data_IF_180057578079
#
_entry.id   IF_180057578079
#
_cell.length_a   1.000
_cell.length_b   1.000
_cell.length_c   1.000
_cell.angle_alpha   90.00
_cell.angle_beta   90.00
_cell.angle_gamma   90.00
#
_symmetry.space_group_name_H-M   'P 1'
#
loop_
_entity.id
_entity.type
_entity.pdbx_description
1 polymer ?
#
# COMPACT_ATOMS: atom_id res chain seq x y z
N UNK A 1 12.76 9.34 11.51
CA UNK A 1 13.88 8.30 11.57
C UNK A 1 15.28 7.99 10.79
N UNK A 2 16.32 7.45 11.00
CA UNK A 2 17.08 7.19 10.20
C UNK A 2 16.87 6.07 9.03
N UNK A 3 17.40 5.90 8.08
CA UNK A 3 17.00 4.89 6.79
C UNK A 3 17.25 3.42 7.65
N UNK A 4 18.52 3.84 8.14
CA UNK A 4 18.92 1.89 8.39
C UNK A 4 18.19 1.78 9.30
N UNK A 5 16.91 2.55 10.46
CA UNK A 5 16.08 1.70 10.94
C UNK A 5 14.81 1.53 10.49
N UNK A 6 14.45 2.66 10.08
CA UNK A 6 13.25 1.98 8.57
C UNK A 6 13.30 0.74 8.26
N UNK A 7 14.75 0.33 7.92
CA UNK A 7 14.53 -0.71 7.10
C UNK A 7 14.67 -2.09 8.29
N UNK A 8 14.52 -1.89 9.11
CA UNK A 8 14.79 -2.70 10.47
C UNK A 8 13.42 -3.01 10.95
N UNK A 9 13.01 -1.93 11.31
CA UNK A 9 11.39 -1.47 11.79
C UNK A 9 10.58 -2.56 11.44
N UNK A 10 9.95 -3.90 12.36
CA UNK A 10 8.97 -4.44 12.38
C UNK A 10 7.59 -4.07 12.33
N UNK A 11 7.37 -2.72 13.11
CA UNK A 11 5.91 -2.07 13.22
C UNK A 11 5.87 -0.50 12.82
N UNK A 12 5.04 -0.05 12.32
CA UNK A 12 4.77 1.18 12.28
C UNK A 12 3.23 1.91 12.92
N UNK A 13 3.25 3.12 13.99
CA UNK A 13 1.97 3.44 14.11
C UNK A 13 1.16 4.38 13.41
N UNK A 14 0.23 4.89 12.97
CA UNK A 14 -0.22 5.57 12.68
C UNK A 14 0.31 6.96 12.08
N UNK A 15 1.35 7.71 12.90
CA UNK A 15 1.92 8.91 13.25
C UNK A 15 3.03 8.66 12.21
N UNK A 16 3.53 7.27 11.92
CA UNK A 16 4.71 6.99 11.34
C UNK A 16 4.33 6.99 9.92
N UNK A 17 3.13 6.38 9.37
CA UNK A 17 2.38 6.26 8.18
C UNK A 17 2.25 7.31 7.62
N UNK A 18 1.58 8.20 8.30
CA UNK A 18 1.46 9.29 7.88
C UNK A 18 2.58 10.46 7.21
N UNK A 19 3.68 10.26 8.53
CA UNK A 19 4.60 11.01 8.07
C UNK A 19 5.41 10.20 6.80
N UNK A 20 5.17 9.08 6.61
CA UNK A 20 5.69 8.16 5.42
C UNK A 20 4.93 8.77 4.05
N UNK A 21 3.40 9.07 4.23
CA UNK A 21 2.51 9.46 3.25
C UNK A 21 3.10 11.21 3.12
N UNK A 22 3.72 11.55 3.69
CA UNK A 22 3.97 12.76 3.03
C UNK A 22 5.58 13.56 3.07
N UNK A 23 6.56 12.22 3.04
CA UNK A 23 8.06 11.73 2.78
C UNK A 23 8.54 12.50 3.90
N UNK A 24 8.46 12.24 5.69
CA UNK A 24 8.69 12.87 6.05
C UNK A 24 9.42 11.84 7.18
N UNK A 25 9.14 10.83 7.25
CA UNK A 25 9.46 9.53 8.30
C UNK A 25 10.84 9.16 8.82
N UNK A 26 12.00 9.02 7.01
CA UNK A 26 13.14 9.40 6.83
C UNK A 26 13.83 10.62 6.90
N UNK A 27 14.33 10.59 7.91
CA UNK A 27 15.43 11.54 8.11
C UNK A 27 16.50 12.19 6.83
N UNK A 28 17.21 10.96 6.32
CA UNK A 28 18.37 10.78 5.77
C UNK A 28 17.73 9.93 4.43
N UNK A 29 16.93 10.64 3.65
CA UNK A 29 16.29 9.38 2.67
C UNK A 29 17.42 9.22 1.44
N UNK A 30 17.52 7.96 1.30
CA UNK A 30 18.27 7.72 -0.11
C UNK A 30 17.96 8.16 -1.31
N UNK A 31 18.96 8.27 -2.27
CA UNK A 31 18.14 8.89 -3.56
C UNK A 31 17.54 8.10 -4.36
N UNK A 32 16.22 8.52 -4.48
CA UNK A 32 15.12 7.97 -5.47
C UNK A 32 14.21 7.29 -3.97
N UNK A 33 14.00 7.75 -3.14
CA UNK A 33 12.94 7.33 -2.05
C UNK A 33 11.68 8.30 -1.92
N UNK A 34 10.85 8.05 -3.21
CA UNK A 34 10.07 8.65 -3.55
C UNK A 34 8.65 7.80 -3.45
N UNK A 35 8.60 7.13 -3.08
CA UNK A 35 7.67 6.32 -3.01
C UNK A 35 6.63 7.36 -1.61
N UNK A 36 5.42 7.15 -1.80
CA UNK A 36 4.35 7.76 -0.35
C UNK A 36 3.22 6.71 -0.53
N UNK A 37 2.65 6.23 0.91
CA UNK A 37 1.59 6.03 1.09
C UNK A 37 0.55 7.25 0.60
N UNK A 38 -0.48 6.46 0.31
CA UNK A 38 -1.89 7.81 0.19
C UNK A 38 -1.68 8.21 1.07
N UNK A 39 -2.44 9.99 1.47
CA UNK A 39 -2.87 10.34 2.48
C UNK A 39 -4.27 10.43 2.63
N UNK A 40 -4.60 10.69 3.84
CA UNK A 40 -5.78 10.67 3.97
C UNK A 40 -6.63 11.63 3.06
N UNK A 41 -7.74 11.29 2.57
CA UNK A 41 -8.71 10.32 3.29
C UNK A 41 -8.54 8.66 2.51
N UNK A 42 -7.38 8.94 1.94
CA UNK A 42 -7.26 7.78 0.98
C UNK A 42 -6.56 6.43 1.35
N UNK A 43 -5.74 6.97 2.67
CA UNK A 43 -4.68 5.75 3.57
C UNK A 43 -5.97 5.28 4.16
N UNK A 44 -5.82 3.45 3.85
CA UNK A 44 -5.80 2.77 4.40
C UNK A 44 -5.96 1.25 5.56
N UNK A 45 -4.62 2.14 6.05
CA UNK A 45 -3.72 1.44 7.25
C UNK A 45 -3.42 2.76 8.16
N UNK A 46 -4.29 1.88 9.06
CA UNK A 46 -3.91 3.14 10.58
C UNK A 46 -2.35 2.49 11.49
N UNK A 47 -2.26 1.07 10.90
CA UNK A 47 -0.88 0.32 11.79
C UNK A 47 -0.44 -0.77 11.36
N UNK A 48 0.68 -0.84 11.09
CA UNK A 48 1.36 -2.20 10.48
C UNK A 48 2.18 -2.40 12.05
N UNK A 49 1.68 -4.12 12.34
CA UNK A 49 1.60 -4.71 13.81
C UNK A 49 2.99 -5.56 13.55
N UNK A 50 3.05 -5.93 12.24
CA UNK A 50 4.19 -6.91 11.90
C UNK A 50 4.75 -6.55 10.53
N UNK A 51 6.02 -6.69 10.17
CA UNK A 51 6.51 -6.98 9.08
C UNK A 51 7.49 -7.65 8.76
N UNK A 52 8.06 -8.78 7.87
CA UNK A 52 9.17 -9.79 8.09
C UNK A 52 9.16 -10.08 6.64
N UNK A 53 10.59 -10.67 6.54
CA UNK A 53 11.25 -11.50 5.63
C UNK A 53 11.46 -12.20 5.64
N UNK A 54 11.80 -13.44 4.71
CA UNK A 54 12.70 -14.37 4.57
C UNK A 54 13.23 -14.42 3.38
N UNK A 55 14.38 -14.26 2.56
CA UNK A 55 14.50 -13.97 1.06
C UNK A 55 13.62 -13.47 0.07
N UNK A 56 13.22 -14.41 -0.77
CA UNK A 56 11.96 -13.44 -1.40
C UNK A 56 10.75 -13.01 -1.05
N UNK A 57 10.38 -14.30 -0.08
CA UNK A 57 9.12 -13.98 0.95
C UNK A 57 9.44 -13.57 1.93
N UNK A 58 8.16 -12.98 2.92
CA UNK A 58 7.49 -12.15 3.99
C UNK A 58 6.32 -11.89 3.99
N UNK A 59 5.66 -11.66 5.03
CA UNK A 59 4.30 -11.40 5.55
C UNK A 59 4.43 -10.05 6.09
N UNK A 60 3.37 -9.37 6.29
CA UNK A 60 2.44 -8.09 6.74
C UNK A 60 1.43 -8.27 7.42
N UNK A 61 1.16 -7.77 8.57
CA UNK A 61 -0.01 -7.68 9.56
C UNK A 61 -0.11 -6.35 9.67
N UNK A 62 -1.58 -5.57 9.21
CA UNK A 62 -1.89 -4.34 9.62
C UNK A 62 -2.80 -3.75 9.96
N UNK A 63 -3.67 -3.01 10.58
CA UNK A 63 -4.78 -2.67 11.08
C UNK A 63 -5.00 -1.31 10.35
N UNK A 64 -6.39 -1.63 10.34
CA UNK A 64 -7.20 0.22 10.39
C UNK A 64 -8.67 0.00 11.31
N UNK A 65 -8.71 1.35 12.43
CA UNK A 65 -9.83 1.18 13.31
C UNK A 65 -11.14 1.84 12.35
N UNK A 66 -12.27 1.11 12.50
CA UNK A 66 -13.40 1.56 11.88
C UNK A 66 -13.97 2.50 12.58
N UNK A 67 -14.52 3.38 12.00
CA UNK A 67 -14.90 5.03 12.20
C UNK A 67 -16.23 4.94 11.93
N UNK A 68 -17.52 5.48 13.01
CA UNK A 68 -18.83 5.70 12.34
C UNK A 68 -19.00 6.88 11.26
N UNK A 69 -18.31 7.71 11.81
CA UNK A 69 -17.86 8.98 10.67
C UNK A 69 -16.74 9.19 9.51
N UNK A 70 -16.42 7.69 9.14
CA UNK A 70 -15.60 7.61 7.86
C UNK A 70 -16.08 7.89 6.76
N UNK A 71 -15.33 8.77 6.13
CA UNK A 71 -15.62 9.24 5.19
C UNK A 71 -17.09 8.85 3.75
N UNK A 72 -16.23 7.85 3.80
CA UNK A 72 -17.16 6.64 2.76
C UNK A 72 -18.14 6.35 2.96
N UNK A 73 -18.85 6.25 4.27
CA UNK A 73 -19.78 5.44 4.82
C UNK A 73 -20.84 6.89 4.26
N UNK A 74 -20.53 8.09 4.57
CA UNK A 74 -21.17 9.03 4.68
C UNK A 74 -21.73 9.10 2.99
N UNK A 75 -21.34 8.86 2.12
CA UNK A 75 -21.25 8.37 0.34
C UNK A 75 -21.72 7.12 -0.35
N UNK A 76 -21.00 6.20 0.41
CA UNK A 76 -21.60 4.63 0.05
C UNK A 76 -22.45 4.23 0.96
N UNK A 77 -23.52 3.31 1.50
CA UNK A 77 -24.58 4.33 0.12
C UNK A 77 -25.23 5.21 1.59
N UNK A 78 -26.27 6.29 0.88
CA UNK A 78 -27.23 6.76 2.01
C UNK A 78 -28.42 5.62 2.28
N UNK A 79 -28.51 5.67 3.24
CA UNK A 79 -29.29 4.67 3.96
C UNK A 79 -29.06 3.32 4.27
N UNK A 80 -28.03 2.89 3.45
CA UNK A 80 -26.93 1.56 3.55
C UNK A 80 -25.90 1.79 3.55
N UNK A 81 -24.86 1.95 4.75
CA UNK A 81 -23.63 2.69 4.68
C UNK A 81 -22.80 0.83 4.86
N UNK A 82 -21.90 1.08 4.29
CA UNK A 82 -20.48 0.28 3.77
C UNK A 82 -19.49 0.22 3.53
N UNK A 83 -18.11 0.21 3.51
CA UNK A 83 -17.11 0.41 3.48
C UNK A 83 -16.97 -0.23 2.12
N UNK A 84 -16.65 0.69 0.64
CA UNK A 84 -16.34 0.23 -0.33
C UNK A 84 -15.37 -0.68 -0.44
N UNK A 85 -15.71 -2.10 -0.84
CA UNK A 85 -14.28 -3.44 -1.08
C UNK A 85 -13.36 -3.02 -1.61
N UNK A 86 -13.18 -1.78 -2.97
CA UNK A 86 -12.24 -1.72 -3.68
C UNK A 86 -11.65 -0.92 -2.57
N UNK A 87 -11.40 -0.07 -1.63
CA UNK A 87 -10.70 0.38 -0.32
C UNK A 87 -9.96 -0.75 0.05
N UNK A 88 -10.69 -1.70 0.55
CA UNK A 88 -9.69 -2.87 0.95
C UNK A 88 -9.16 -3.39 0.10
N UNK A 89 -8.86 -3.61 -1.21
CA UNK A 89 -8.22 -4.01 -2.29
C UNK A 89 -7.06 -2.94 -2.16
N UNK A 90 -7.40 -1.94 -2.57
CA UNK A 90 -5.86 -0.75 -2.34
C UNK A 90 -5.67 -0.25 -1.52
N UNK A 91 -5.69 -0.93 0.08
CA UNK A 91 -5.25 -1.06 0.95
C UNK A 91 -4.03 -2.23 1.24
N UNK A 92 -3.99 -3.94 0.33
CA UNK A 92 -3.54 -4.64 0.23
C UNK A 92 -2.44 -4.17 -0.76
N UNK A 93 -2.59 -3.58 -2.24
CA UNK A 93 -1.50 -2.87 -2.53
C UNK A 93 -0.70 -1.68 -1.97
N UNK A 94 -1.25 -1.09 -1.10
CA UNK A 94 -0.60 0.04 -0.51
C UNK A 94 0.33 -0.66 0.28
N UNK A 95 0.02 -1.68 1.52
CA UNK A 95 0.85 -2.33 2.00
C UNK A 95 1.98 -3.28 1.67
N UNK A 96 1.68 -3.73 0.31
CA UNK A 96 2.50 -4.23 -0.58
C UNK A 96 3.83 -3.58 -1.47
N UNK A 97 3.02 -2.15 -0.83
CA UNK A 97 4.04 -1.67 -2.19
C UNK A 97 4.97 -0.69 -1.19
N UNK A 98 4.62 -0.54 0.49
CA UNK A 98 4.92 -0.07 1.53
C UNK A 98 6.22 -1.18 1.72
N UNK A 99 5.55 -2.88 1.89
CA UNK A 99 6.62 -3.84 1.99
C UNK A 99 8.29 -3.50 0.88
N UNK A 100 7.50 -3.07 -0.49
CA UNK A 100 8.63 -2.66 -1.61
C UNK A 100 10.11 -1.86 -0.63
N UNK A 101 9.09 -0.38 -0.63
CA UNK A 101 10.18 0.39 0.05
C UNK A 101 10.95 -0.11 1.33
N UNK A 102 10.42 -0.41 2.37
CA UNK A 102 10.77 -1.50 3.65
C UNK A 102 11.53 -2.50 3.13
N UNK A 103 11.71 -2.81 1.87
CA UNK A 103 13.21 -4.08 1.59
C UNK A 103 13.99 -3.29 0.99
N UNK A 104 14.35 -2.03 0.51
CA UNK A 104 15.15 -0.82 0.05
C UNK A 104 14.85 -0.63 -1.45
N UNK A 105 13.86 -1.29 -1.79
CA UNK A 105 13.04 -0.73 -3.27
C UNK A 105 13.22 1.11 -3.43
N UNK A 106 13.65 1.30 -4.48
CA UNK A 106 13.75 2.96 -4.92
C UNK A 106 13.02 3.06 -6.27
N UNK A 107 12.15 4.65 -6.08
CA UNK A 107 11.71 5.17 -6.80
C UNK A 107 9.72 5.32 -6.19
N UNK A 108 8.74 5.39 -7.09
CA UNK A 108 7.63 5.62 -6.85
C UNK A 108 6.76 4.32 -6.93
N UNK A 109 5.93 3.87 -5.96
CA UNK A 109 4.86 2.90 -6.31
C UNK A 109 3.32 3.04 -7.07
N UNK A 110 3.78 1.53 -7.77
CA UNK A 110 2.19 1.56 -8.91
C UNK A 110 1.16 0.36 -8.78
N UNK A 111 0.13 0.38 -8.08
CA UNK A 111 -0.33 -1.12 -7.80
C UNK A 111 -0.20 -1.74 -9.61
N UNK A 112 -0.09 -2.76 -9.77
CA UNK A 112 0.01 -3.85 -11.05
C UNK A 112 -0.96 -4.51 -11.25
N UNK A 113 -2.71 -4.53 -10.64
CA UNK A 113 -3.98 -5.53 -10.76
C UNK A 113 -3.18 -6.29 -10.10
N UNK A 114 -4.60 -7.60 -10.04
CA UNK A 114 -4.42 -9.05 -9.06
C UNK A 114 -4.75 -9.69 -9.90
N UNK A 115 -4.86 -11.11 -9.30
CA UNK A 115 -5.52 -11.86 -10.06
C UNK A 115 -7.32 -12.27 -9.81
N UNK A 116 -7.88 -12.49 -8.61
CA UNK A 116 -8.56 -12.51 -8.00
C UNK A 116 -9.22 -11.88 -7.00
N UNK A 117 -10.35 -11.11 -6.95
CA UNK A 117 -10.58 -10.86 -5.93
C UNK A 117 -12.08 -11.76 -5.84
N UNK A 118 -12.18 -11.89 -3.97
CA UNK A 118 -13.38 -12.44 -3.59
C UNK A 118 -13.92 -11.90 -2.18
N UNK A 119 -15.75 -11.07 -2.55
CA UNK A 119 -15.94 -10.61 -1.46
C UNK A 119 -17.10 -11.57 -0.68
N UNK A 120 -16.77 -12.00 0.16
CA UNK A 120 -17.60 -12.73 0.60
C UNK A 120 -18.57 -12.31 2.37
N UNK A 121 -18.49 -11.15 2.46
CA UNK A 121 -18.87 -9.76 3.86
C UNK A 121 -18.43 -8.77 3.43
N UNK A 122 -19.03 -7.91 4.37
CA UNK A 122 -18.86 -6.40 4.85
C UNK A 122 -18.50 -5.69 6.21
N UNK A 123 -17.91 -4.65 5.74
CA UNK A 123 -18.30 -3.75 6.94
C UNK A 123 -18.53 -2.82 7.12
N UNK A 124 -19.38 -2.64 8.22
CA UNK A 124 -20.39 -1.72 8.50
C UNK A 124 -19.62 -0.72 9.47
N UNK A 125 -20.66 0.71 9.91
CA UNK A 125 -20.14 1.80 11.02
C UNK A 125 -19.52 1.23 12.68
N UNK A 126 -20.44 0.24 12.42
CA UNK A 126 -20.23 -0.61 14.10
C UNK A 126 -19.18 -1.40 14.45
N UNK A 127 -18.65 -1.74 13.07
CA UNK A 127 -17.29 -2.41 13.13
C UNK A 127 -16.19 -2.09 14.10
N UNK A 128 -15.40 -2.60 14.47
CA UNK A 128 -14.50 -1.75 15.44
C UNK A 128 -12.78 -2.24 14.55
N UNK A 129 -12.76 -3.07 13.57
CA UNK A 129 -11.54 -3.26 13.91
C UNK A 129 -11.27 -3.99 11.77
N UNK A 130 -10.80 -3.34 10.91
CA UNK A 130 -10.01 -4.02 9.69
C UNK A 130 -8.87 -4.72 10.62
N UNK A 131 -8.64 -5.98 9.56
CA UNK A 131 -6.93 -6.40 9.95
C UNK A 131 -7.16 -7.17 8.35
N UNK A 132 -5.51 -6.71 8.40
CA UNK A 132 -5.31 -7.08 6.67
C UNK A 132 -3.82 -7.53 6.94
N UNK A 133 -4.28 -9.09 6.44
CA UNK A 133 -2.81 -10.31 6.49
C UNK A 133 -2.10 -10.46 4.65
N UNK A 134 -1.11 -9.92 4.88
CA UNK A 134 -1.08 -10.09 3.69
C UNK A 134 0.84 -11.08 3.22
N UNK A 135 0.66 -11.76 3.02
CA UNK A 135 2.13 -13.09 2.24
C UNK A 135 2.27 -13.02 1.63
N UNK A 136 3.29 -12.23 1.29
CA UNK A 136 4.34 -12.23 0.12
C UNK A 136 4.85 -13.23 -0.75
N UNK A 137 4.64 -13.20 -1.68
CA UNK A 137 4.98 -14.62 -2.35
C UNK A 137 6.09 -14.92 -2.96
N UNK A 138 6.83 -13.44 -3.47
CA UNK A 138 7.33 -13.18 -4.24
C UNK A 138 8.12 -11.95 -4.17
N UNK A 139 9.84 -11.28 -3.80
CA UNK A 139 9.71 -9.66 -4.19
C UNK A 139 11.25 -10.45 -4.84
N UNK A 140 11.35 -9.33 -5.87
CA UNK A 140 12.26 -8.88 -6.96
C UNK A 140 12.74 -7.94 -6.68
N UNK A 141 14.07 -7.58 -7.42
CA UNK A 141 14.61 -6.37 -7.80
C UNK A 141 14.92 -6.74 -9.37
N UNK A 142 14.79 -5.65 -10.27
CA UNK A 142 14.95 -5.91 -11.57
C UNK A 142 16.35 -4.84 -11.88
N UNK A 143 17.57 -5.39 -11.62
CA UNK A 143 18.46 -4.99 -12.06
C UNK A 143 19.09 -4.01 -13.13
N UNK A 144 18.32 -4.20 -14.83
CA UNK A 144 18.77 -3.62 -15.67
C UNK A 144 17.73 -1.96 -15.67
N UNK A 145 16.93 -2.01 -15.26
CA UNK A 145 15.45 -1.27 -15.19
C UNK A 145 15.59 -0.39 -13.23
N UNK A 146 16.20 -1.03 -12.80
CA UNK A 146 16.58 -0.64 -11.17
C UNK A 146 15.28 -0.34 -10.74
N UNK A 147 14.10 -0.99 -10.77
CA UNK A 147 12.40 -1.26 -10.76
C UNK A 147 12.38 -2.64 -9.70
N UNK A 148 11.81 -2.72 -8.83
CA UNK A 148 11.18 -3.83 -8.29
C UNK A 148 9.34 -4.33 -7.97
N UNK A 149 9.33 -5.07 -7.89
CA UNK A 149 7.96 -6.00 -7.99
C UNK A 149 7.83 -6.73 -6.79
N UNK A 150 7.03 -6.55 -6.43
CA UNK A 150 6.12 -7.75 -5.18
C UNK A 150 4.64 -8.47 -5.40
N UNK A 151 4.53 -9.82 -5.35
CA UNK A 151 3.83 -10.20 -5.77
C UNK A 151 3.32 -10.92 -4.08
N UNK A 152 1.74 -10.47 -4.16
CA UNK A 152 1.64 -11.15 -2.45
C UNK A 152 -0.29 -11.47 -2.72
N UNK A 153 -0.12 -12.92 -1.55
CA UNK A 153 -1.90 -12.71 -1.61
C UNK A 153 -2.26 -12.37 -0.19
N UNK A 154 -3.51 -11.69 -0.62
CA UNK A 154 -4.35 -10.83 0.86
C UNK A 154 -5.34 -11.52 1.60
N UNK A 155 -5.22 -11.45 2.58
CA UNK A 155 -6.74 -11.19 3.56
C UNK A 155 -7.28 -10.56 4.12
N UNK A 156 -8.55 -9.95 4.14
CA UNK A 156 -9.33 -9.34 4.99
C UNK A 156 -10.69 -9.53 6.13
N UNK A 157 -9.83 -9.33 6.81
CA UNK A 157 -10.69 -9.83 8.77
C UNK A 157 -11.43 -8.69 8.99
N UNK A 158 -12.48 -8.77 9.24
CA UNK A 158 -13.78 -7.51 10.17
C UNK A 158 -13.82 -8.24 11.73
N UNK A 159 -13.61 -7.05 12.71
CA UNK A 159 -13.70 -8.07 14.08
C UNK A 159 -13.54 -9.86 13.68
N UNK A 160 -12.63 -9.85 13.60
CA UNK A 160 -11.84 -11.33 13.57
C UNK A 160 -12.85 -12.39 12.18
N UNK A 161 -13.67 -11.89 11.64
CA UNK A 161 -14.42 -12.94 10.42
C UNK A 161 -13.31 -12.57 9.27
N UNK A 162 -13.08 -13.27 8.41
CA UNK A 162 -12.64 -13.27 6.98
C UNK A 162 -13.79 -12.92 6.14
N UNK A 163 -13.73 -11.90 5.02
CA UNK A 163 -14.65 -10.91 4.48
C UNK A 163 -14.17 -11.21 3.05
N UNK A 164 -12.54 -11.17 2.87
CA UNK A 164 -12.20 -10.84 1.49
C UNK A 164 -10.88 -11.62 1.38
N UNK A 165 -10.91 -12.14 0.26
CA UNK A 165 -9.39 -12.26 0.19
C UNK A 165 -8.98 -11.92 -1.53
N UNK A 166 -7.67 -11.35 -1.97
CA UNK A 166 -7.35 -11.33 -3.11
C UNK A 166 -5.93 -11.90 -3.45
N UNK A 167 -5.84 -12.21 -4.64
CA UNK A 167 -4.69 -13.62 -5.16
C UNK A 167 -3.49 -12.66 -5.84
N UNK A 168 -2.97 -12.74 -5.93
CA UNK A 168 -1.26 -12.86 -6.64
C UNK A 168 -1.54 -10.94 -6.92
N UNK A 169 -1.97 -10.14 -5.79
CA UNK A 169 -2.07 -8.78 -5.95
C UNK A 169 -0.79 -8.20 -6.68
N UNK A 170 0.00 -7.58 -7.25
CA UNK A 170 1.53 -7.19 -7.61
C UNK A 170 1.17 -5.39 -7.49
N UNK A 171 2.37 -5.73 -7.07
CA UNK A 171 2.86 -3.79 -6.89
C UNK A 171 4.33 -3.74 -7.10
N UNK A 172 4.62 -2.81 -8.23
CA UNK A 172 5.81 -2.21 -8.75
C UNK A 172 6.55 -1.24 -7.71
N UNK A 173 7.94 -0.98 -7.71
CA UNK A 173 8.03 0.64 -7.67
C UNK A 173 9.21 0.78 -8.59
N UNK A 174 9.31 2.38 -9.57
CA UNK A 174 9.70 2.52 -10.61
C UNK A 174 10.20 3.90 -10.43
N UNK A 175 11.22 4.50 -10.65
CA UNK A 175 11.89 5.57 -10.90
C UNK A 175 11.84 6.41 -11.93
N UNK A 176 11.72 7.44 -11.62
CA UNK A 176 11.44 8.91 -12.74
C UNK A 176 9.88 8.99 -13.25
N UNK A 177 8.92 8.41 -12.50
CA UNK A 177 7.74 8.82 -12.93
C UNK A 177 6.92 9.58 -12.08
N UNK A 178 7.41 10.22 -10.71
CA UNK A 178 7.35 11.04 -10.04
C UNK A 178 6.87 12.57 -10.95
N UNK A 179 5.90 12.93 -10.30
CA UNK A 179 5.30 14.23 -10.54
C UNK A 179 5.49 15.48 -9.68
N UNK A 180 6.69 16.24 -9.52
CA UNK A 180 7.34 16.53 -8.35
C UNK A 180 6.94 18.04 -8.40
N UNK A 181 6.60 18.81 -9.70
CA UNK A 181 6.02 20.16 -9.45
C UNK A 181 4.70 20.14 -10.09
N UNK A 182 4.23 19.70 -9.71
CA UNK A 182 2.26 19.71 -9.29
C UNK A 182 2.34 21.01 -8.74
N UNK A 183 0.76 21.65 -9.28
CA UNK A 183 0.18 21.63 -10.60
C UNK A 183 1.30 21.92 -11.60
N UNK A 184 2.21 22.38 -11.85
CA UNK A 184 2.81 22.81 -13.63
C UNK A 184 2.74 21.87 -14.25
N UNK A 185 2.79 21.74 -15.57
CA UNK A 185 2.51 20.93 -16.64
C UNK A 185 4.03 20.60 -16.91
N UNK A 186 4.46 19.55 -17.05
CA UNK A 186 6.04 18.83 -17.53
C UNK A 186 5.37 17.28 -18.47
N UNK A 187 6.66 17.06 -18.16
CA UNK A 187 6.69 15.53 -18.80
C UNK A 187 5.96 14.64 -18.13
N UNK A 188 6.09 14.69 -16.83
CA UNK A 188 5.45 13.71 -15.92
C UNK A 188 4.37 13.87 -15.36
N UNK A 189 3.80 15.25 -16.03
CA UNK A 189 2.40 15.68 -15.86
C UNK A 189 1.57 15.01 -16.51
N UNK A 190 1.40 14.33 -17.61
CA UNK A 190 0.67 13.46 -18.27
C UNK A 190 0.59 11.84 -18.26
N UNK A 191 -0.21 11.67 -17.62
CA UNK A 191 0.09 9.82 -17.60
C UNK A 191 -0.65 9.68 -19.37
N UNK A 192 -0.30 8.00 -19.01
CA UNK A 192 -0.88 6.93 -20.50
C UNK A 192 -0.37 5.93 -20.25
N UNK A 193 -0.36 4.84 -21.71
CA UNK A 193 0.06 3.46 -21.72
C UNK A 193 1.52 3.50 -21.16
N UNK A 194 2.22 2.83 -20.10
CA UNK A 194 3.78 3.12 -19.88
C UNK A 194 4.00 2.11 -21.17
N UNK A 195 5.15 2.97 -21.77
CA UNK A 195 5.56 1.86 -23.10
C UNK A 195 6.92 1.53 -22.35
N UNK A 196 6.78 0.20 -22.76
CA UNK A 196 8.23 -0.93 -22.65
C UNK A 196 8.92 -0.50 -24.06
N UNK A 197 10.32 0.00 -23.49
CA UNK A 197 11.22 0.25 -24.54
C UNK A 197 11.99 -1.63 -24.27
N UNK A 198 10.92 -1.70 -24.97
CA UNK A 198 12.06 -2.95 -25.65
C UNK A 198 12.97 -2.88 -27.13
N UNK A 199 13.93 -2.54 -26.53
CA UNK A 199 14.86 -2.51 -27.39
C UNK A 199 16.20 -3.81 -26.90
#
# INVERSE_FOLDING_TARGET
>A
MKYSDFLKTDRFSLEELLAFSYGHLVDDPPNYFDARLPAPPFLMVDRILSITHTGKRGSVIAEQGVKVDAWFFQCHMPGDPVQPGCLCVDAIWQIVGFYCVWRGARGSGRALGCEEVSFNGQIRPYNKIVRYEVDVKRYAELKESGSSLAIADGRVFVDDELIMTIKNARTGVFKGIVYPDYPRQSPNSKGGMIKRDYE
#
